data_IF_216628032726
#
_entry.id   IF_216628032726
#
_cell.length_a   1.000
_cell.length_b   1.000
_cell.length_c   1.000
_cell.angle_alpha   90.00
_cell.angle_beta   90.00
_cell.angle_gamma   90.00
#
_symmetry.space_group_name_H-M   'P 1'
#
loop_
_entity.id
_entity.type
_entity.pdbx_description
1 polymer ?
#
# COMPACT_ATOMS: atom_id res chain seq x y z
N UNK A 1 11.38 4.59 4.02
CA UNK A 1 11.86 3.56 4.08
C UNK A 1 10.93 2.75 2.88
N UNK A 2 11.11 1.82 2.03
CA UNK A 2 10.50 1.13 1.23
C UNK A 2 10.94 -0.33 1.35
N UNK A 3 9.95 -1.26 1.77
CA UNK A 3 9.55 -2.52 1.52
C UNK A 3 9.09 -3.07 0.48
N UNK A 4 10.07 -4.15 0.10
CA UNK A 4 10.00 -4.59 -1.51
C UNK A 4 8.85 -6.18 -1.09
N UNK A 5 8.01 -6.71 -1.34
CA UNK A 5 7.44 -8.23 -1.04
C UNK A 5 7.58 -8.55 -2.63
N UNK A 6 8.06 -10.24 -2.68
CA UNK A 6 7.86 -10.59 -3.57
C UNK A 6 6.78 -11.29 -3.90
N UNK A 7 5.35 -10.97 -4.72
CA UNK A 7 4.19 -11.40 -5.42
C UNK A 7 4.33 -11.99 -6.63
N UNK A 8 3.23 -13.05 -6.66
CA UNK A 8 3.31 -13.94 -7.77
C UNK A 8 2.13 -13.28 -8.65
N UNK A 9 2.26 -13.08 -10.09
CA UNK A 9 0.85 -12.43 -10.77
C UNK A 9 0.20 -14.18 -11.27
N UNK A 10 -1.26 -14.21 -11.03
CA UNK A 10 -1.89 -15.28 -11.24
C UNK A 10 -1.75 -15.58 -12.84
N UNK A 11 -1.77 -14.74 -13.56
CA UNK A 11 -0.90 -15.15 -15.17
C UNK A 11 0.43 -15.01 -15.54
N UNK A 12 1.16 -14.15 -14.97
CA UNK A 12 2.25 -13.67 -15.91
C UNK A 12 3.73 -14.64 -15.18
N UNK A 13 3.12 -15.05 -13.59
CA UNK A 13 4.08 -15.24 -12.37
C UNK A 13 5.25 -14.03 -11.61
N UNK A 14 5.77 -13.18 -12.33
CA UNK A 14 6.53 -12.01 -12.26
C UNK A 14 5.79 -10.76 -11.55
N UNK A 15 5.20 -10.58 -10.41
CA UNK A 15 5.12 -9.28 -10.01
C UNK A 15 5.74 -8.60 -9.17
N UNK A 16 5.94 -7.53 -8.93
CA UNK A 16 6.63 -6.62 -7.13
C UNK A 16 5.60 -5.49 -7.05
N UNK A 17 5.15 -6.17 -5.19
CA UNK A 17 4.63 -4.78 -4.76
C UNK A 17 5.22 -4.37 -4.04
N UNK A 18 5.29 -2.91 -4.56
CA UNK A 18 6.48 -2.10 -3.22
C UNK A 18 5.12 -0.84 -2.06
N UNK A 19 4.80 -1.00 -0.97
CA UNK A 19 4.23 -0.72 -0.24
C UNK A 19 4.86 1.00 0.62
N UNK A 20 4.47 2.08 0.56
CA UNK A 20 5.29 3.35 0.86
C UNK A 20 4.83 4.11 1.42
N UNK A 21 4.92 5.25 1.95
CA UNK A 21 4.29 6.22 2.32
C UNK A 21 3.99 7.03 0.71
N UNK A 22 3.13 7.36 0.37
CA UNK A 22 2.71 8.50 -0.91
C UNK A 22 3.31 9.32 -0.82
N UNK A 23 3.63 10.20 0.31
CA UNK A 23 4.47 11.11 0.41
C UNK A 23 6.23 11.46 0.42
N UNK A 24 6.28 12.20 0.28
CA UNK A 24 7.88 12.83 -0.30
C UNK A 24 9.00 12.68 2.01
N UNK A 25 8.07 12.65 2.34
CA UNK A 25 8.22 13.00 3.99
C UNK A 25 7.23 12.25 4.60
N UNK A 26 7.33 11.79 5.95
CA UNK A 26 6.17 11.18 7.18
C UNK A 26 5.80 12.80 7.62
N UNK A 27 6.12 13.50 7.56
CA UNK A 27 5.85 14.95 7.92
C UNK A 27 4.59 15.67 7.44
N UNK A 28 4.42 14.88 6.05
CA UNK A 28 3.56 15.29 5.05
C UNK A 28 2.15 14.32 5.10
N UNK A 29 2.34 12.88 5.22
CA UNK A 29 1.48 11.97 5.57
C UNK A 29 1.16 12.31 6.85
N UNK A 30 1.73 12.77 7.67
CA UNK A 30 1.11 12.87 9.39
C UNK A 30 -0.20 14.32 9.33
N UNK A 31 0.25 15.40 8.05
CA UNK A 31 -0.57 16.42 8.40
C UNK A 31 -1.59 16.46 7.56
N UNK A 32 -1.46 15.30 6.15
CA UNK A 32 -2.82 15.04 5.54
C UNK A 32 -3.66 14.33 6.46
N UNK A 33 -2.90 13.40 6.99
CA UNK A 33 -3.74 12.40 8.22
C UNK A 33 -4.36 13.00 8.94
N UNK A 34 -3.93 13.94 9.30
CA UNK A 34 -4.36 15.09 10.63
C UNK A 34 -5.65 15.93 9.90
N UNK A 35 -5.62 16.79 8.87
CA UNK A 35 -6.51 17.47 8.40
C UNK A 35 -7.56 16.05 7.51
N UNK A 36 -7.42 15.23 7.48
CA UNK A 36 -8.28 13.91 7.46
C UNK A 36 -9.45 14.02 8.58
N UNK A 37 -8.77 14.11 9.81
CA UNK A 37 -9.97 13.73 10.66
C UNK A 37 -10.76 14.95 10.85
N UNK A 38 -10.15 16.02 10.47
CA UNK A 38 -11.31 17.10 10.48
C UNK A 38 -12.22 17.23 9.65
N UNK A 39 -11.95 16.42 8.53
CA UNK A 39 -12.65 17.03 7.19
C UNK A 39 -12.24 17.56 6.07
N UNK A 40 -11.12 18.16 6.23
CA UNK A 40 -10.47 19.30 5.35
C UNK A 40 -9.47 18.52 4.29
N UNK A 41 -9.40 17.29 4.47
CA UNK A 41 -8.68 16.23 3.05
C UNK A 41 -9.26 14.80 3.25
N UNK A 42 -9.03 14.24 2.06
CA UNK A 42 -8.96 12.77 1.95
C UNK A 42 -7.69 12.33 2.44
N UNK A 43 -7.61 11.30 3.39
CA UNK A 43 -6.33 10.64 3.77
C UNK A 43 -5.53 9.96 2.60
N UNK A 44 -4.70 10.01 2.29
CA UNK A 44 -3.78 9.26 1.47
C UNK A 44 -2.70 8.44 0.97
N UNK A 45 -2.49 8.37 2.54
CA UNK A 45 -0.91 8.37 3.18
C UNK A 45 -0.43 7.28 2.77
N UNK A 46 -1.03 5.87 2.26
CA UNK A 46 -0.52 4.94 2.07
C UNK A 46 -0.47 4.88 0.53
N UNK A 47 0.74 4.21 -0.02
CA UNK A 47 0.99 3.95 -1.72
C UNK A 47 1.40 3.11 -1.69
N UNK A 48 0.45 2.17 -2.39
CA UNK A 48 0.86 0.55 -2.80
C UNK A 48 1.33 0.84 -4.29
N UNK A 49 2.41 0.28 -5.29
CA UNK A 49 2.95 0.48 -6.66
C UNK A 49 2.87 -1.32 -6.73
N UNK A 50 2.81 -1.73 -7.91
CA UNK A 50 2.75 -2.98 -8.52
C UNK A 50 3.50 -2.83 -9.88
N UNK A 51 4.55 -3.10 -10.09
CA UNK A 51 5.61 -3.37 -11.15
C UNK A 51 5.81 -4.78 -11.59
N UNK A 52 5.87 -4.98 -12.78
CA UNK A 52 6.46 -6.05 -13.25
C UNK A 52 8.18 -6.25 -13.18
N UNK A 53 8.87 -7.90 -13.12
CA UNK A 53 10.01 -7.95 -13.17
C UNK A 53 10.31 -7.21 -14.65
N UNK A 54 11.84 -6.95 -14.63
CA UNK A 54 12.50 -6.17 -15.57
C UNK A 54 11.91 -5.32 -16.52
N UNK A 55 10.97 -4.73 -15.93
CA UNK A 55 10.11 -3.41 -16.29
C UNK A 55 10.69 -2.04 -15.37
N UNK A 56 10.92 -0.60 -16.10
CA UNK A 56 11.67 0.07 -15.30
C UNK A 56 10.21 1.05 -14.78
N UNK A 57 9.06 0.39 -14.89
CA UNK A 57 7.69 1.57 -14.76
C UNK A 57 7.20 0.68 -13.46
N UNK A 58 6.14 1.38 -12.87
CA UNK A 58 5.09 0.89 -12.22
C UNK A 58 3.77 0.97 -13.17
N UNK A 59 3.59 -0.26 -12.84
CA UNK A 59 2.06 -0.82 -13.84
C UNK A 59 1.01 -0.35 -13.37
N UNK A 60 0.81 -0.12 -12.21
CA UNK A 60 -0.58 0.57 -11.11
C UNK A 60 0.01 0.67 -9.93
N UNK A 61 -1.00 2.50 -9.38
CA UNK A 61 -0.60 2.70 -7.77
C UNK A 61 -2.03 2.73 -7.47
N UNK A 62 -1.84 2.48 -6.40
CA UNK A 62 -3.32 2.53 -5.61
C UNK A 62 -2.97 3.38 -4.32
N UNK A 63 -3.68 4.31 -3.74
CA UNK A 63 -3.36 5.21 -2.56
C UNK A 63 -4.66 4.81 -1.83
N UNK A 64 -4.62 4.78 -0.22
CA UNK A 64 -5.58 4.95 0.33
C UNK A 64 -4.99 5.44 1.71
N UNK A 65 -6.28 5.42 2.76
CA UNK A 65 -5.91 6.33 4.30
C UNK A 65 -5.28 5.62 4.99
N UNK A 66 -4.70 5.93 6.07
CA UNK A 66 -4.63 5.07 7.37
C UNK A 66 -5.41 3.89 7.36
N UNK A 67 -6.58 4.23 8.31
CA UNK A 67 -7.75 3.71 8.10
C UNK A 67 -7.93 2.71 7.30
N UNK A 68 -7.99 2.81 6.29
CA UNK A 68 -8.87 2.07 5.27
C UNK A 68 -7.35 0.48 5.12
N UNK A 69 -6.32 1.12 5.28
CA UNK A 69 -4.58 0.28 5.58
C UNK A 69 -4.33 -0.11 6.66
N UNK A 70 -5.17 -0.53 7.49
CA UNK A 70 -5.03 -1.20 8.65
C UNK A 70 -6.42 -2.37 8.56
N UNK A 71 -7.69 -1.89 8.31
CA UNK A 71 -8.50 -2.55 7.76
C UNK A 71 -8.12 -3.82 6.57
N UNK A 72 -7.26 -3.14 5.57
CA UNK A 72 -6.79 -3.96 4.67
C UNK A 72 -5.73 -4.62 5.01
N UNK A 73 -4.71 -4.53 5.97
CA UNK A 73 -3.79 -5.59 6.50
C UNK A 73 -4.26 -6.65 7.06
N UNK A 74 -5.19 -5.67 8.52
CA UNK A 74 -6.23 -7.03 9.40
C UNK A 74 -7.41 -7.95 8.85
N UNK A 75 -7.17 -7.94 7.45
CA UNK A 75 -8.17 -8.70 6.48
C UNK A 75 -7.06 -10.05 5.44
N UNK A 76 -6.24 -9.41 5.09
CA UNK A 76 -4.85 -9.83 4.64
C UNK A 76 -4.63 -10.94 5.99
N UNK A 77 -4.27 -10.62 7.17
CA UNK A 77 -3.98 -11.43 8.47
C UNK A 77 -4.40 -12.39 8.59
N UNK A 78 -5.96 -12.36 8.36
CA UNK A 78 -6.99 -12.96 8.89
C UNK A 78 -7.21 -13.82 8.06
N UNK A 79 -7.40 -14.23 6.41
CA UNK A 79 -6.87 -15.09 5.16
C UNK A 79 -5.67 -15.36 5.63
N UNK A 80 -4.62 -15.24 5.97
CA UNK A 80 -3.38 -15.88 6.19
C UNK A 80 -3.36 -16.81 7.29
N UNK A 81 -4.09 -16.46 8.31
CA UNK A 81 -4.36 -17.77 9.29
C UNK A 81 -5.68 -18.44 9.22
N UNK A 82 -6.23 -18.24 8.67
CA UNK A 82 -7.43 -19.14 8.00
C UNK A 82 -6.80 -20.33 7.63
N UNK A 83 -5.90 -20.00 6.22
CA UNK A 83 -5.01 -20.98 5.12
C UNK A 83 -4.00 -21.95 5.73
N UNK A 84 -3.55 -21.15 7.02
CA UNK A 84 -2.62 -21.93 7.49
C UNK A 84 -3.45 -23.27 8.82
N UNK A 85 -4.36 -23.21 8.40
CA UNK A 85 -5.02 -24.01 10.23
C UNK A 85 -5.97 -24.93 9.71
#
# INVERSE_FOLDING_TARGET
>A
MQDNYKIQDAETKDLYIGVCSHYFSVSDAKDVYTKSLNGERTDDSILVQVAKKGTNGVNTKVTFGVEEGEQFALALLNLCNSIKR
#
